data_IF_125684299617
#
_entry.id   IF_125684299617
#
_cell.length_a   1.000
_cell.length_b   1.000
_cell.length_c   1.000
_cell.angle_alpha   90.00
_cell.angle_beta   90.00
_cell.angle_gamma   90.00
#
_symmetry.space_group_name_H-M   'P 1'
#
loop_
_entity.id
_entity.type
_entity.pdbx_description
1 polymer ?
#
# COMPACT_ATOMS: atom_id res chain seq x y z
N UNK A 1 4.91 -2.19 0.39
CA UNK A 1 4.93 -2.31 1.87
C UNK A 1 6.08 -3.56 2.14
N UNK A 2 7.22 -3.05 2.43
CA UNK A 2 8.46 -3.76 2.26
C UNK A 2 8.21 -5.12 3.66
N UNK A 3 8.05 -4.66 4.91
CA UNK A 3 7.52 -5.32 5.96
C UNK A 3 6.45 -6.25 5.70
N UNK A 4 5.60 -6.36 4.67
CA UNK A 4 4.79 -7.23 5.09
C UNK A 4 5.07 -8.64 3.84
N UNK A 5 6.57 -8.09 3.45
CA UNK A 5 6.92 -9.01 2.59
C UNK A 5 8.10 -9.94 3.36
N UNK A 6 9.09 -8.97 4.26
CA UNK A 6 10.10 -9.71 4.82
C UNK A 6 9.65 -10.18 6.18
N UNK A 7 8.79 -9.81 6.61
CA UNK A 7 8.07 -10.49 8.14
C UNK A 7 6.36 -10.53 7.24
N UNK A 8 6.24 -12.12 6.93
CA UNK A 8 4.81 -12.53 6.02
C UNK A 8 4.23 -12.46 7.11
N UNK A 9 2.92 -11.27 6.69
CA UNK A 9 1.72 -10.79 7.01
C UNK A 9 0.67 -10.75 6.43
N UNK A 10 -0.46 -11.20 6.58
CA UNK A 10 -1.84 -10.39 5.97
C UNK A 10 -2.06 -9.35 6.32
N UNK A 11 -1.74 -7.69 5.53
CA UNK A 11 -2.30 -6.55 6.27
C UNK A 11 -3.74 -6.36 6.32
N UNK A 12 -4.04 -5.40 7.38
CA UNK A 12 -5.28 -5.20 7.56
C UNK A 12 -5.63 -4.10 6.46
N UNK A 13 -6.64 -4.70 5.30
CA UNK A 13 -7.55 -3.56 4.65
C UNK A 13 -8.82 -3.50 5.02
N UNK A 14 -9.21 -1.55 5.31
CA UNK A 14 -10.40 -1.21 5.56
C UNK A 14 -11.33 -2.02 5.37
N UNK A 15 -12.53 -2.58 5.37
CA UNK A 15 -13.91 -3.17 4.55
C UNK A 15 -13.13 -4.39 4.34
N UNK A 16 -12.36 -4.86 3.93
CA UNK A 16 -11.81 -6.63 3.68
C UNK A 16 -12.10 -7.42 4.81
N UNK A 17 -12.82 -8.38 4.68
CA UNK A 17 -12.84 -9.78 5.37
C UNK A 17 -11.85 -11.13 4.96
N UNK A 18 -11.70 -11.95 6.08
CA UNK A 18 -10.82 -13.09 5.67
C UNK A 18 -11.63 -13.85 4.33
N UNK A 19 -10.72 -14.62 4.00
CA UNK A 19 -11.24 -15.68 2.96
C UNK A 19 -12.80 -16.56 3.44
N UNK A 20 -14.12 -16.36 2.26
CA UNK A 20 -14.94 -17.16 2.54
C UNK A 20 -15.88 -16.12 4.05
N UNK A 21 -15.49 -15.12 4.42
CA UNK A 21 -16.26 -14.20 5.17
C UNK A 21 -17.42 -13.65 4.28
N UNK A 22 -16.98 -12.99 2.98
CA UNK A 22 -17.61 -12.51 2.04
C UNK A 22 -17.40 -13.03 0.95
N UNK A 23 -18.45 -13.05 -0.10
CA UNK A 23 -18.59 -13.45 -1.42
C UNK A 23 -17.77 -13.32 -2.19
N UNK A 24 -16.69 -11.87 -2.40
CA UNK A 24 -15.84 -11.65 -3.17
C UNK A 24 -14.83 -11.87 -2.81
N UNK A 25 -14.06 -12.59 -3.75
CA UNK A 25 -12.33 -12.77 -3.05
C UNK A 25 -11.68 -12.21 -3.81
N UNK A 26 -10.39 -11.49 -3.75
CA UNK A 26 -9.46 -10.71 -4.06
C UNK A 26 -8.06 -11.30 -3.88
N UNK A 27 -7.27 -11.35 -4.63
CA UNK A 27 -5.70 -11.60 -4.86
C UNK A 27 -5.47 -9.20 -4.62
N UNK A 28 -4.69 -8.83 -4.15
CA UNK A 28 -3.88 -7.68 -3.97
C UNK A 28 -2.82 -7.42 -4.75
N UNK A 29 -2.29 -7.48 -6.23
CA UNK A 29 -1.44 -7.34 -6.95
C UNK A 29 -0.95 -5.92 -6.75
N UNK A 30 0.59 -5.85 -6.78
CA UNK A 30 1.01 -4.86 -6.58
C UNK A 30 1.46 -3.91 -8.49
N UNK A 31 2.40 -3.00 -8.49
CA UNK A 31 2.53 -2.09 -9.27
C UNK A 31 4.14 -2.80 -9.83
N UNK A 32 4.75 -3.56 -9.65
CA UNK A 32 6.11 -4.02 -10.07
C UNK A 32 5.38 -4.99 -11.21
N UNK A 33 6.96 -5.41 -11.52
CA UNK A 33 6.84 -6.60 -12.66
C UNK A 33 6.79 -7.69 -12.36
N UNK A 34 7.60 -7.80 -10.85
CA UNK A 34 7.39 -9.43 -10.27
C UNK A 34 6.66 -9.67 -10.11
N UNK A 35 6.79 -11.18 -10.38
CA UNK A 35 5.44 -12.04 -10.38
C UNK A 35 4.72 -12.52 -8.81
N UNK A 36 5.85 -12.56 -7.53
CA UNK A 36 5.61 -12.63 -6.69
C UNK A 36 5.11 -11.00 -5.41
N UNK A 37 4.85 -9.93 -6.29
CA UNK A 37 4.41 -8.93 -5.96
C UNK A 37 2.57 -9.09 -5.46
N UNK A 38 2.15 -9.74 -5.14
CA UNK A 38 1.10 -10.14 -4.38
C UNK A 38 0.74 -10.34 -3.21
N UNK A 39 -0.36 -10.01 -2.73
CA UNK A 39 -0.81 -10.60 -1.35
C UNK A 39 -2.17 -11.31 -1.86
N UNK A 40 -2.29 -11.89 -0.86
CA UNK A 40 -3.57 -13.39 -0.60
C UNK A 40 -4.62 -12.91 0.45
N UNK A 41 -5.75 -13.43 0.68
CA UNK A 41 -6.41 -13.63 1.96
C UNK A 41 -7.44 -12.48 1.86
N UNK A 42 -7.84 -11.80 0.95
CA UNK A 42 -9.16 -10.41 1.07
C UNK A 42 -10.30 -11.18 0.42
N UNK A 43 -11.54 -11.25 1.37
CA UNK A 43 -12.58 -10.98 0.76
C UNK A 43 -13.24 -9.56 0.83
N UNK A 44 -14.42 -9.03 0.42
CA UNK A 44 -14.83 -7.66 0.22
C UNK A 44 -17.10 -8.04 0.06
N UNK A 45 -17.63 -7.74 0.60
CA UNK A 45 -19.07 -7.80 0.52
C UNK A 45 -19.53 -7.15 -0.88
N UNK A 46 -18.66 -6.18 -1.25
CA UNK A 46 -19.14 -5.95 -3.30
C UNK A 46 -18.14 -6.10 -3.80
N UNK A 47 -18.14 -6.57 -4.87
CA UNK A 47 -17.21 -6.43 -6.30
C UNK A 47 -15.75 -5.10 -6.27
N UNK A 48 -14.87 -5.21 -5.87
CA UNK A 48 -14.46 -3.95 -6.18
C UNK A 48 -14.54 -3.50 -7.67
N UNK A 49 -13.90 -2.55 -7.57
CA UNK A 49 -14.16 -1.26 -9.05
C UNK A 49 -12.68 -0.46 -9.00
N UNK A 50 -12.43 -0.25 -10.48
CA UNK A 50 -11.33 0.83 -11.01
C UNK A 50 -11.55 1.76 -10.10
N UNK A 51 -10.66 2.83 -9.89
CA UNK A 51 -10.31 3.93 -8.56
C UNK A 51 -11.05 3.81 -7.72
N UNK A 52 -11.47 2.51 -6.81
CA UNK A 52 -12.00 2.40 -5.44
C UNK A 52 -10.48 3.02 -4.83
N UNK A 53 -10.34 3.37 -3.51
CA UNK A 53 -9.69 3.88 -2.59
C UNK A 53 -9.65 2.32 -2.02
N UNK A 54 -8.67 2.09 -1.49
CA UNK A 54 -8.09 0.89 -0.69
C UNK A 54 -7.17 1.32 0.40
N UNK A 55 -7.18 1.14 1.52
CA UNK A 55 -6.44 1.57 2.70
C UNK A 55 -6.11 0.47 3.39
N UNK A 56 -4.69 0.72 3.07
CA UNK A 56 -3.71 -1.07 4.12
C UNK A 56 -3.31 0.26 5.51
N UNK A 57 -4.48 -0.16 6.27
CA UNK A 57 -3.52 -0.08 8.09
C UNK A 57 -2.42 -0.57 8.50
N UNK A 58 -2.00 -0.11 9.35
CA UNK A 58 -0.76 -0.58 10.17
C UNK A 58 0.78 -0.31 9.16
N UNK A 59 0.76 0.44 8.71
CA UNK A 59 1.88 0.90 7.47
C UNK A 59 2.91 1.88 7.88
N UNK A 60 2.67 2.00 9.17
CA UNK A 60 3.68 3.42 9.65
C UNK A 60 5.52 2.37 9.84
N UNK A 61 5.41 1.95 10.60
CA UNK A 61 6.25 1.09 11.33
C UNK A 61 7.14 0.24 9.94
N UNK A 62 8.43 -0.06 10.34
CA UNK A 62 9.23 -0.55 9.37
C UNK A 62 9.26 -0.86 7.71
N UNK A 63 7.70 0.02 7.14
CA UNK A 63 7.60 0.46 6.10
C UNK A 63 8.73 1.29 5.35
N UNK A 64 8.04 2.83 5.82
CA UNK A 64 8.88 4.05 4.96
C UNK A 64 10.45 4.03 5.42
N UNK A 65 10.85 3.37 6.55
CA UNK A 65 12.40 3.38 6.49
C UNK A 65 13.29 2.35 5.95
N UNK A 66 12.62 1.98 4.95
CA UNK A 66 13.12 0.31 4.09
C UNK A 66 12.28 0.11 2.53
N UNK A 67 11.30 1.67 2.49
CA UNK A 67 10.79 1.73 1.00
C UNK A 67 12.02 1.84 0.21
N UNK A 68 11.81 1.31 -1.36
CA UNK A 68 12.60 1.84 -2.34
C UNK A 68 11.97 2.18 -3.78
N UNK A 69 12.38 2.54 -4.61
CA UNK A 69 11.85 2.94 -5.70
C UNK A 69 12.35 1.97 -6.74
N UNK A 70 12.11 0.88 -6.47
CA UNK A 70 12.15 -0.61 -7.18
C UNK A 70 11.54 -0.52 -8.28
N UNK A 71 11.85 -0.93 -9.47
CA UNK A 71 10.83 -0.79 -11.08
C UNK A 71 11.37 0.27 -11.52
N UNK A 72 11.26 1.62 -10.74
CA UNK A 72 10.53 2.96 -11.17
C UNK A 72 8.91 3.39 -10.69
N UNK A 73 8.81 2.39 -9.73
CA UNK A 73 7.50 2.44 -9.50
C UNK A 73 7.56 4.24 -8.28
N UNK A 74 6.21 5.10 -8.96
CA UNK A 74 6.01 5.95 -7.78
C UNK A 74 6.17 5.83 -6.34
N UNK A 75 6.85 6.59 -5.52
CA UNK A 75 7.58 6.16 -4.22
C UNK A 75 6.22 6.96 -3.52
N UNK A 76 5.60 6.38 -2.31
CA UNK A 76 4.47 7.47 -1.39
C UNK A 76 4.55 7.94 -0.92
N UNK A 77 3.72 9.50 -1.40
CA UNK A 77 4.08 10.23 -0.17
C UNK A 77 3.75 10.53 0.89
N UNK A 78 4.21 11.42 2.24
CA UNK A 78 4.40 11.32 3.30
C UNK A 78 3.65 12.17 3.55
N UNK A 79 2.46 12.14 4.91
CA UNK A 79 1.11 12.82 4.85
C UNK A 79 0.96 12.94 6.43
N UNK A 80 0.80 13.89 7.08
CA UNK A 80 -0.10 14.21 8.48
C UNK A 80 -1.36 13.65 8.69
N UNK A 81 -2.18 13.44 8.87
CA UNK A 81 -3.79 13.64 9.50
C UNK A 81 -4.29 14.17 10.61
N UNK A 82 -4.65 15.18 10.71
CA UNK A 82 -5.50 15.39 11.61
C UNK A 82 -7.12 15.16 12.52
N UNK A 83 -6.91 14.26 12.70
CA UNK A 83 -8.64 14.07 12.97
C UNK A 83 -9.59 15.06 14.12
N UNK A 84 -9.05 16.06 14.72
CA UNK A 84 -9.69 17.10 15.43
C UNK A 84 -9.93 17.89 13.93
N UNK A 85 -9.67 18.14 12.74
CA UNK A 85 -9.56 19.23 11.95
C UNK A 85 -10.20 18.52 10.71
N UNK A 86 -9.83 17.01 10.30
CA UNK A 86 -10.00 16.48 9.26
C UNK A 86 -9.39 17.13 8.02
N UNK A 87 -8.03 17.78 8.13
CA UNK A 87 -7.07 18.25 7.30
C UNK A 87 -6.07 16.99 7.21
N UNK A 88 -5.56 16.96 6.22
CA UNK A 88 -4.04 16.43 5.90
C UNK A 88 -3.03 17.28 5.43
N UNK A 89 -1.69 17.17 6.11
CA UNK A 89 -0.22 17.71 5.21
C UNK A 89 0.24 17.30 4.77
N UNK A 90 1.13 17.37 3.52
CA UNK A 90 2.03 16.61 2.67
C UNK A 90 3.15 17.17 3.45
N UNK A 91 3.83 16.32 4.05
CA UNK A 91 5.30 16.17 4.81
C UNK A 91 6.76 16.18 3.79
N UNK A 92 6.54 15.56 2.94
CA UNK A 92 7.05 15.03 1.92
C UNK A 92 6.50 14.44 0.15
N UNK A 93 6.97 15.52 -0.89
CA UNK A 93 6.40 14.48 -1.60
C UNK A 93 7.33 13.96 -1.99
N UNK A 94 7.59 12.81 -2.87
CA UNK A 94 8.33 12.04 -4.11
C UNK A 94 8.24 12.50 -5.43
N UNK A 95 9.10 12.75 -6.13
CA UNK A 95 9.53 13.22 -7.29
C UNK A 95 10.07 12.11 -8.21
N UNK A 96 10.39 12.55 -10.20
CA UNK A 96 11.12 12.12 -10.42
C UNK A 96 12.74 12.35 -10.21
N UNK A 97 13.36 13.42 -9.73
CA UNK A 97 14.26 13.84 -9.31
C UNK A 97 14.86 13.14 -8.33
N UNK A 98 13.85 12.71 -7.30
CA UNK A 98 14.10 11.48 -5.93
C UNK A 98 14.51 10.41 -6.61
N UNK A 99 13.95 9.68 -7.63
CA UNK A 99 14.64 8.32 -8.43
C UNK A 99 15.81 8.42 -8.82
N UNK A 100 15.91 9.46 -9.58
CA UNK A 100 16.95 9.37 -10.57
C UNK A 100 18.25 9.45 -9.74
N UNK A 101 18.40 10.82 -8.94
CA UNK A 101 19.46 11.35 -8.04
C UNK A 101 20.08 9.92 -6.90
N UNK A 102 19.03 8.74 -7.00
CA UNK A 102 19.72 7.48 -6.34
C UNK A 102 20.46 6.83 -7.38
N UNK A 103 20.71 6.86 -8.43
CA UNK A 103 20.84 6.12 -9.51
C UNK A 103 22.47 7.13 -9.98
N UNK A 104 22.90 8.20 -9.69
CA UNK A 104 23.92 8.73 -10.29
C UNK A 104 24.40 10.17 -9.17
#
# INVERSE_FOLDING_TARGET
MPDTLEMPYRPYIFGAGLPGEHPYEYKMGGMSCLAGDVLQGFSFPEPLRVGQRLVFADMAHYTMVKTTTFNGVPHPDIAIYDPATQEYRVVRRFGYADFRNKLS
#
